data_IF_176310013041
#
_entry.id   IF_176310013041
#
_cell.length_a   1.000
_cell.length_b   1.000
_cell.length_c   1.000
_cell.angle_alpha   90.00
_cell.angle_beta   90.00
_cell.angle_gamma   90.00
#
_symmetry.space_group_name_H-M   'P 1'
#
loop_
_entity.id
_entity.type
_entity.pdbx_description
1 polymer ?
#
# COMPACT_ATOMS: atom_id res chain seq x y z
N UNK A 1 -42.76 61.19 64.71
CA UNK A 1 -42.08 60.53 65.12
C UNK A 1 -42.34 59.36 63.94
N UNK A 2 -41.59 59.57 62.74
CA UNK A 2 -41.29 58.72 62.25
C UNK A 2 -40.18 56.77 62.21
N UNK A 3 -40.70 56.14 61.88
CA UNK A 3 -39.82 54.79 61.92
C UNK A 3 -39.79 54.20 60.62
N UNK A 4 -38.37 54.63 59.76
CA UNK A 4 -38.18 54.18 58.58
C UNK A 4 -37.67 52.56 58.83
N UNK A 5 -38.61 51.88 57.79
CA UNK A 5 -38.20 50.21 58.21
C UNK A 5 -37.07 49.65 56.97
N UNK A 6 -35.96 49.27 56.70
CA UNK A 6 -35.03 49.51 56.16
C UNK A 6 -34.99 47.86 55.67
N UNK A 7 -35.78 47.64 54.23
CA UNK A 7 -35.74 45.78 53.74
C UNK A 7 -34.50 45.56 53.40
N UNK A 8 -34.14 44.39 53.53
CA UNK A 8 -32.96 43.27 53.32
C UNK A 8 -33.16 42.87 51.97
N UNK A 9 -32.44 43.20 50.95
CA UNK A 9 -32.43 42.69 49.78
C UNK A 9 -31.42 41.24 49.47
N UNK A 10 -32.29 40.07 49.84
CA UNK A 10 -31.50 38.70 49.45
C UNK A 10 -30.80 38.78 47.85
N UNK A 11 -29.95 38.69 47.51
CA UNK A 11 -29.57 38.73 46.12
C UNK A 11 -28.93 37.06 46.30
N UNK A 12 -29.63 36.35 45.60
CA UNK A 12 -29.70 34.88 45.31
C UNK A 12 -28.78 34.91 44.42
N UNK A 13 -27.52 34.36 44.28
CA UNK A 13 -26.34 34.17 43.42
C UNK A 13 -26.27 32.65 42.65
N UNK A 14 -27.27 32.36 41.57
CA UNK A 14 -27.54 31.53 40.49
C UNK A 14 -25.61 31.21 40.13
N UNK A 15 -25.16 30.37 40.50
CA UNK A 15 -24.02 29.84 40.13
C UNK A 15 -24.36 28.94 38.50
N UNK A 16 -24.51 29.24 37.34
CA UNK A 16 -24.51 28.80 36.14
C UNK A 16 -23.72 27.61 36.04
N UNK A 17 -23.22 26.33 36.28
CA UNK A 17 -22.69 25.36 35.80
C UNK A 17 -22.41 25.36 34.29
N UNK A 18 -21.91 25.79 33.74
CA UNK A 18 -21.59 25.39 32.06
C UNK A 18 -21.35 24.24 32.29
N UNK A 19 -22.06 23.24 31.55
CA UNK A 19 -21.92 21.54 31.81
C UNK A 19 -20.42 21.79 29.59
N UNK A 20 -19.67 22.05 29.98
CA UNK A 20 -18.46 22.11 29.14
C UNK A 20 -18.79 20.13 28.69
N UNK A 21 -19.29 20.11 27.00
CA UNK A 21 -19.76 19.01 26.43
C UNK A 21 -18.25 18.66 26.10
N UNK A 22 -17.52 17.40 26.47
CA UNK A 22 -16.38 16.88 25.83
C UNK A 22 -17.05 17.05 24.34
N UNK A 23 -15.69 17.42 23.41
CA UNK A 23 -15.85 16.97 22.04
C UNK A 23 -16.17 15.92 21.57
N UNK A 24 -17.01 15.22 20.54
CA UNK A 24 -17.11 13.74 20.53
C UNK A 24 -15.36 13.45 20.31
N UNK A 25 -15.48 12.19 20.74
CA UNK A 25 -14.41 10.92 20.62
C UNK A 25 -14.01 11.20 18.89
N UNK A 26 -12.62 11.83 18.22
CA UNK A 26 -12.47 11.74 16.71
C UNK A 26 -12.74 10.76 16.31
N UNK A 27 -13.72 10.62 15.14
CA UNK A 27 -13.74 9.29 14.19
C UNK A 27 -12.22 9.21 14.15
N UNK A 28 -11.57 7.74 14.16
CA UNK A 28 -10.48 7.71 13.90
C UNK A 28 -10.47 7.89 12.28
N UNK A 29 -9.60 8.38 12.04
CA UNK A 29 -9.10 8.87 10.58
C UNK A 29 -8.32 7.91 10.00
N UNK A 30 -9.42 7.24 8.81
CA UNK A 30 -9.38 6.26 8.38
C UNK A 30 -7.25 6.35 7.53
N UNK A 31 -6.50 5.34 7.38
CA UNK A 31 -5.32 5.43 6.66
C UNK A 31 -4.97 5.48 5.66
N UNK A 32 -4.39 6.49 5.20
CA UNK A 32 -4.76 6.32 3.20
C UNK A 32 -3.89 5.31 2.78
N UNK A 33 -4.26 4.68 1.97
CA UNK A 33 -3.24 3.87 1.06
C UNK A 33 -3.35 3.81 -0.07
N UNK A 34 -2.65 3.20 -0.89
CA UNK A 34 -3.00 3.45 -2.79
C UNK A 34 -1.55 2.80 -2.98
N UNK A 35 -1.49 2.49 -4.66
CA UNK A 35 0.08 2.62 -5.39
C UNK A 35 1.44 3.55 -4.70
N UNK A 36 2.34 2.84 -4.17
CA UNK A 36 3.30 3.52 -4.08
C UNK A 36 3.46 3.63 -2.41
N UNK A 37 2.61 2.93 -1.38
CA UNK A 37 2.39 2.98 -0.14
C UNK A 37 3.16 1.83 0.41
N UNK A 38 4.25 1.77 1.15
CA UNK A 38 5.14 1.24 2.00
C UNK A 38 3.95 0.01 2.97
N UNK A 39 4.93 -1.09 2.36
CA UNK A 39 3.99 -2.12 3.53
C UNK A 39 5.26 -3.23 4.42
N UNK A 40 4.91 -3.48 5.36
CA UNK A 40 5.48 -4.01 6.23
C UNK A 40 4.83 -5.62 6.43
N UNK A 41 5.52 -6.69 6.51
CA UNK A 41 5.02 -8.09 7.02
C UNK A 41 5.87 -8.82 7.62
N UNK A 42 5.82 -9.63 8.63
CA UNK A 42 6.49 -10.17 9.86
C UNK A 42 6.46 -11.59 9.27
N UNK A 43 8.04 -11.83 8.60
CA UNK A 43 8.32 -12.94 9.21
C UNK A 43 7.83 -13.82 10.63
N UNK A 44 7.65 -15.28 10.89
CA UNK A 44 7.99 -15.90 12.19
C UNK A 44 8.81 -15.86 12.26
N UNK A 45 9.01 -15.12 13.61
CA UNK A 45 10.46 -14.99 14.28
C UNK A 45 11.10 -16.08 14.54
N UNK A 46 12.42 -16.31 13.67
CA UNK A 46 13.37 -17.59 13.94
C UNK A 46 14.26 -16.84 15.38
N UNK A 47 14.97 -18.19 16.12
CA UNK A 47 15.80 -17.86 17.04
C UNK A 47 16.89 -16.66 16.27
N UNK A 48 17.39 -16.93 15.21
CA UNK A 48 18.22 -16.12 14.56
C UNK A 48 18.21 -14.50 14.01
N UNK A 49 16.53 -14.76 14.14
CA UNK A 49 16.43 -13.21 13.20
C UNK A 49 14.54 -12.95 13.87
N UNK A 50 14.70 -12.64 15.26
CA UNK A 50 13.48 -12.69 16.39
C UNK A 50 12.52 -11.19 15.91
N UNK A 51 13.52 -10.27 14.82
CA UNK A 51 12.43 -9.02 14.23
C UNK A 51 13.26 -9.04 12.84
N UNK A 52 12.87 -9.98 12.02
CA UNK A 52 13.20 -10.41 10.62
C UNK A 52 11.62 -9.15 10.26
N UNK A 53 11.99 -8.47 9.21
CA UNK A 53 10.81 -7.73 8.62
C UNK A 53 11.19 -7.83 6.98
N UNK A 54 10.06 -7.77 5.73
CA UNK A 54 9.79 -7.45 4.71
C UNK A 54 9.32 -6.58 4.35
N UNK A 55 9.93 -5.65 3.61
CA UNK A 55 9.47 -4.50 3.21
C UNK A 55 8.85 -4.50 1.31
N UNK A 56 8.16 -4.24 1.12
CA UNK A 56 7.55 -3.87 -0.35
C UNK A 56 6.87 -2.87 -0.68
N UNK A 57 6.31 -2.52 -1.66
CA UNK A 57 5.26 -1.41 -2.19
C UNK A 57 4.05 -2.07 -3.00
N UNK A 58 3.10 -1.17 -2.32
CA UNK A 58 1.84 -1.83 -2.79
C UNK A 58 1.79 -1.15 -4.66
N UNK A 59 1.63 -2.00 -5.17
CA UNK A 59 1.07 -1.41 -6.45
C UNK A 59 -0.04 -0.62 -6.74
N UNK A 60 -1.27 -1.52 -6.46
CA UNK A 60 -2.67 -0.54 -6.58
C UNK A 60 -3.63 -0.88 -5.58
N UNK A 61 -4.44 0.43 -5.15
CA UNK A 61 -5.13 -0.42 -4.70
C UNK A 61 -6.92 -0.08 -5.41
N UNK A 62 -7.90 -1.23 -5.03
CA UNK A 62 -9.14 -1.11 -6.30
C UNK A 62 -9.67 -2.25 -5.22
N UNK A 63 -10.90 -2.18 -6.16
CA UNK A 63 -11.91 -3.35 -5.63
C UNK A 63 -12.14 -4.69 -6.47
N UNK A 64 -12.52 -5.71 -6.03
CA UNK A 64 -12.75 -6.99 -6.59
C UNK A 64 -14.49 -7.15 -6.76
N UNK A 65 -14.80 -8.05 -8.00
CA UNK A 65 -16.33 -7.81 -8.29
C UNK A 65 -16.96 -8.29 -6.67
N UNK A 66 -16.42 -8.95 -5.81
CA UNK A 66 -17.36 -8.93 -4.88
C UNK A 66 -17.51 -7.91 -3.66
N UNK A 67 -16.53 -6.46 -3.87
CA UNK A 67 -16.87 -5.11 -3.66
C UNK A 67 -15.54 -5.17 -2.17
N UNK A 68 -14.82 -6.35 -2.49
CA UNK A 68 -13.85 -5.97 -1.48
C UNK A 68 -12.54 -5.14 -1.96
N UNK A 69 -12.65 -4.21 -0.41
CA UNK A 69 -11.05 -3.54 -1.33
C UNK A 69 -10.26 -4.21 -1.03
N UNK A 70 -9.37 -4.37 -1.85
CA UNK A 70 -7.57 -5.16 -2.19
C UNK A 70 -6.23 -4.19 -2.50
N UNK A 71 -5.55 -4.89 -2.14
CA UNK A 71 -4.27 -4.20 -2.53
C UNK A 71 -3.20 -5.63 -3.37
N UNK A 72 -2.78 -4.77 -4.42
CA UNK A 72 -1.96 -5.36 -5.43
C UNK A 72 -0.48 -5.15 -4.93
N UNK A 73 0.39 -5.78 -5.23
CA UNK A 73 2.02 -6.37 -4.46
C UNK A 73 2.57 -7.02 -5.63
N UNK A 74 4.05 -7.79 -5.26
CA UNK A 74 4.82 -8.62 -5.80
C UNK A 74 4.16 -9.71 -4.66
N UNK A 75 4.58 -11.40 -5.60
CA UNK A 75 4.32 -12.62 -4.69
C UNK A 75 5.88 -12.59 -3.93
N UNK A 76 7.29 -12.68 -4.61
CA UNK A 76 8.52 -12.99 -4.02
C UNK A 76 8.20 -11.93 -2.89
N UNK A 77 7.37 -10.69 -2.61
CA UNK A 77 7.52 -10.51 -1.08
C UNK A 77 6.85 -11.41 -0.06
N UNK A 78 6.09 -12.53 -0.34
CA UNK A 78 5.27 -13.07 0.73
C UNK A 78 5.33 -14.81 0.06
N UNK A 79 6.92 -14.79 -0.21
CA UNK A 79 7.54 -16.49 0.03
C UNK A 79 8.98 -16.27 0.62
N UNK A 80 8.18 -17.44 1.56
CA UNK A 80 9.70 -17.24 2.57
C UNK A 80 11.50 -18.08 1.60
N UNK A 81 12.32 -18.21 2.32
CA UNK A 81 13.35 -18.79 2.22
C UNK A 81 13.29 -20.03 1.64
N UNK A 82 12.08 -21.20 2.36
CA UNK A 82 11.78 -22.54 1.68
C UNK A 82 10.85 -22.45 1.00
N UNK A 83 10.45 -21.51 0.17
CA UNK A 83 9.69 -21.50 -0.95
C UNK A 83 8.05 -22.12 -0.65
N UNK A 84 7.73 -21.12 0.45
CA UNK A 84 6.49 -21.61 1.61
C UNK A 84 6.08 -20.15 0.99
N UNK A 85 4.62 -19.92 0.31
CA UNK A 85 3.68 -18.71 -0.29
C UNK A 85 2.67 -18.98 1.81
N UNK A 86 3.21 -17.13 2.15
CA UNK A 86 2.57 -16.80 3.00
C UNK A 86 1.13 -16.12 3.04
N UNK A 87 0.41 -16.91 2.56
CA UNK A 87 -1.18 -16.76 2.63
C UNK A 87 -1.82 -16.72 4.02
N UNK A 88 -2.62 -15.86 4.25
CA UNK A 88 -2.97 -15.49 5.63
C UNK A 88 -1.86 -14.21 6.60
N UNK A 89 -0.93 -13.87 6.05
CA UNK A 89 0.03 -13.14 6.97
C UNK A 89 -0.43 -11.64 7.01
N UNK A 90 -0.45 -11.59 7.92
CA UNK A 90 -1.15 -9.84 8.23
C UNK A 90 -0.23 -8.90 7.83
N UNK A 91 -0.81 -7.82 7.17
CA UNK A 91 0.18 -6.63 6.04
C UNK A 91 -0.18 -5.39 7.11
N UNK A 92 1.10 -4.33 7.34
CA UNK A 92 1.32 -3.33 7.93
C UNK A 92 1.46 -2.26 7.40
N UNK A 93 1.28 -1.18 7.67
CA UNK A 93 1.54 0.23 6.75
C UNK A 93 3.20 0.45 7.50
N UNK A 94 4.15 0.36 5.98
CA UNK A 94 5.27 1.02 6.92
C UNK A 94 5.77 2.66 7.10
N UNK A 95 5.01 2.84 8.33
CA UNK A 95 5.53 4.49 9.04
C UNK A 95 6.55 5.15 8.60
N UNK A 96 7.57 4.74 8.31
CA UNK A 96 9.43 5.56 7.37
C UNK A 96 9.12 6.21 6.77
N UNK A 97 9.69 7.19 6.61
CA UNK A 97 9.80 7.94 5.49
C UNK A 97 10.12 7.19 3.95
N UNK A 98 9.53 7.67 2.87
CA UNK A 98 9.70 7.18 1.95
C UNK A 98 10.81 7.72 0.85
N UNK A 99 11.69 6.77 0.61
CA UNK A 99 12.96 7.26 0.33
C UNK A 99 12.77 8.25 -1.10
N UNK A 100 14.23 9.09 -1.54
CA UNK A 100 13.87 9.35 -3.18
C UNK A 100 14.75 8.86 -3.83
N UNK A 101 14.87 9.02 -5.19
CA UNK A 101 16.34 8.44 -6.14
C UNK A 101 17.33 8.90 -5.63
N UNK A 102 17.70 9.19 -4.93
CA UNK A 102 19.28 10.00 -4.68
C UNK A 102 19.92 9.64 -3.22
N UNK A 103 18.23 9.11 -2.02
CA UNK A 103 18.86 8.72 -1.07
C UNK A 103 17.61 8.14 -0.38
N UNK A 104 17.71 6.55 -0.57
CA UNK A 104 16.65 5.54 -0.85
C UNK A 104 16.77 5.60 0.78
N UNK A 105 15.36 5.22 1.40
CA UNK A 105 15.33 5.18 2.90
C UNK A 105 15.94 3.92 3.59
N UNK A 106 16.83 4.38 4.65
CA UNK A 106 16.90 2.85 5.46
C UNK A 106 16.58 2.17 6.09
N UNK A 107 16.51 0.88 5.52
CA UNK A 107 15.88 -0.01 6.41
C UNK A 107 15.67 -0.58 7.44
N UNK A 108 16.69 -0.09 8.53
CA UNK A 108 16.60 0.17 10.05
C UNK A 108 15.37 0.83 10.40
N UNK A 109 15.06 1.79 9.65
CA UNK A 109 14.13 2.87 9.81
C UNK A 109 12.77 2.68 9.53
N UNK A 110 12.58 1.45 8.81
CA UNK A 110 11.16 1.24 8.54
C UNK A 110 10.61 0.46 10.08
N UNK A 111 9.12 0.63 9.73
CA UNK A 111 8.58 0.50 11.17
C UNK A 111 7.01 0.48 10.79
N UNK A 112 6.56 -1.13 11.59
CA UNK A 112 5.21 -1.22 11.41
C UNK A 112 3.88 -0.35 11.81
N UNK A 113 2.93 0.45 11.14
CA UNK A 113 2.53 1.36 11.81
C UNK A 113 1.20 0.42 12.80
N UNK A 114 2.01 0.60 14.15
CA UNK A 114 1.10 -0.50 15.17
C UNK A 114 -0.63 0.70 15.73
N UNK A 115 -0.05 1.91 15.56
CA UNK A 115 -1.21 2.33 15.53
C UNK A 115 -2.95 2.12 15.18
N UNK A 116 -2.45 1.76 13.57
CA UNK A 116 -3.52 1.35 12.65
C UNK A 116 -3.60 -0.02 12.81
N UNK A 117 -2.48 -0.48 13.18
CA UNK A 117 -2.81 -1.62 13.32
C UNK A 117 -2.60 -2.68 11.85
N UNK A 118 -2.84 -4.15 11.22
CA UNK A 118 -2.46 -4.51 10.05
C UNK A 118 -4.02 -3.60 9.35
N UNK A 119 -3.24 -3.43 8.22
CA UNK A 119 -4.50 -2.81 7.27
C UNK A 119 -4.55 -3.93 6.44
N UNK A 120 -4.53 -4.91 6.34
CA UNK A 120 -5.20 -6.35 5.70
C UNK A 120 -4.25 -7.72 5.74
N UNK A 121 -4.85 -8.23 4.87
CA UNK A 121 -4.20 -10.21 5.34
C UNK A 121 -3.97 -10.44 3.55
N UNK A 122 -2.88 -11.52 3.18
CA UNK A 122 -2.80 -12.44 2.11
C UNK A 122 -3.56 -12.82 1.84
N UNK A 123 -4.07 -12.32 0.67
CA UNK A 123 -5.27 -14.01 0.67
C UNK A 123 -4.51 -14.45 -0.96
N UNK A 124 -3.45 -14.05 -2.10
CA UNK A 124 -3.03 -14.62 -2.97
C UNK A 124 -1.97 -14.71 -3.29
N UNK A 125 -1.21 -15.63 -3.48
CA UNK A 125 0.53 -15.42 -3.72
C UNK A 125 0.57 -16.23 -5.19
N UNK A 126 1.15 -15.67 -6.09
CA UNK A 126 1.62 -16.00 -7.50
C UNK A 126 2.57 -16.78 -7.70
N UNK A 127 2.94 -17.28 -8.47
CA UNK A 127 4.14 -17.87 -8.80
C UNK A 127 5.13 -17.42 -9.68
N UNK A 128 5.89 -16.31 -8.69
CA UNK A 128 7.30 -15.56 -9.56
C UNK A 128 7.76 -16.43 -10.67
N UNK A 129 7.80 -15.80 -12.38
CA UNK A 129 9.34 -16.11 -12.93
C UNK A 129 10.07 -15.66 -12.32
N UNK A 130 11.03 -16.73 -11.97
CA UNK A 130 11.99 -16.84 -11.44
C UNK A 130 13.08 -17.06 -12.92
N UNK A 131 14.03 -15.92 -12.98
CA UNK A 131 15.04 -15.40 -14.39
C UNK A 131 15.75 -16.52 -14.49
N UNK A 132 16.41 -17.13 -13.21
CA UNK A 132 17.32 -18.01 -13.25
C UNK A 132 17.51 -19.11 -12.89
N UNK A 133 15.78 -19.68 -13.22
CA UNK A 133 15.15 -20.79 -12.33
C UNK A 133 14.51 -21.65 -13.70
N UNK A 134 14.47 -22.51 -14.68
CA UNK A 134 13.81 -23.45 -15.62
C UNK A 134 12.11 -23.77 -15.37
N UNK A 135 12.05 -23.27 -14.17
CA UNK A 135 10.57 -23.64 -13.53
C UNK A 135 9.15 -23.15 -14.09
N UNK A 136 8.34 -23.50 -13.84
CA UNK A 136 7.28 -22.76 -14.30
C UNK A 136 7.27 -21.25 -14.40
N UNK A 137 6.65 -20.57 -15.40
CA UNK A 137 6.81 -18.91 -15.57
C UNK A 137 5.38 -18.50 -15.19
N UNK A 138 5.31 -17.42 -14.21
CA UNK A 138 4.19 -16.87 -13.40
C UNK A 138 4.78 -15.42 -13.26
N UNK A 139 3.42 -14.80 -13.18
CA UNK A 139 3.49 -13.21 -12.98
C UNK A 139 3.99 -13.15 -11.65
N UNK A 140 4.69 -12.18 -11.36
CA UNK A 140 5.05 -12.17 -9.95
C UNK A 140 4.36 -10.84 -9.38
N UNK A 141 3.04 -11.12 -8.41
CA UNK A 141 1.68 -10.15 -8.08
C UNK A 141 1.19 -11.18 -6.73
N UNK A 142 0.68 -10.66 -5.75
CA UNK A 142 0.31 -11.15 -4.53
C UNK A 142 -1.22 -10.40 -4.36
N UNK A 143 -2.08 -10.65 -3.83
CA UNK A 143 -3.31 -10.14 -3.11
C UNK A 143 -3.75 -10.22 -1.76
N UNK A 144 -3.37 -8.37 -1.36
CA UNK A 144 -4.20 -8.54 -0.18
C UNK A 144 -5.13 -7.79 0.21
N UNK A 145 -6.33 -8.43 0.63
CA UNK A 145 -7.34 -7.80 1.30
C UNK A 145 -7.70 -6.76 2.26
N UNK A 146 -7.98 -5.72 2.29
CA UNK A 146 -7.69 -4.76 2.89
C UNK A 146 -8.77 -4.40 3.88
N UNK A 147 -8.64 -4.08 5.33
CA UNK A 147 -9.70 -3.51 6.31
C UNK A 147 -9.92 -2.25 5.95
N UNK A 148 -11.34 -2.01 5.48
CA UNK A 148 -11.71 -0.60 5.08
C UNK A 148 -12.37 -0.23 6.73
N UNK A 149 -11.97 -0.68 7.68
CA UNK A 149 -12.23 -0.15 8.80
C UNK A 149 -11.39 0.70 9.46
N UNK A 150 -10.01 0.34 8.75
CA UNK A 150 -8.68 1.09 8.88
C UNK A 150 -7.96 1.96 8.24
N UNK A 151 -8.20 1.52 6.82
CA UNK A 151 -7.89 2.28 5.67
C UNK A 151 -8.65 2.56 4.85
N UNK A 152 -8.60 4.07 3.69
CA UNK A 152 -9.09 4.24 3.14
C UNK A 152 -8.18 3.90 1.38
N UNK A 153 -9.36 3.87 0.81
CA UNK A 153 -8.26 3.99 -0.72
C UNK A 153 -7.40 5.71 -1.17
N UNK A 154 -6.73 5.39 -1.72
CA UNK A 154 -5.85 6.85 -2.02
C UNK A 154 -5.37 6.29 -3.86
N UNK A 155 -5.79 6.95 -4.78
CA UNK A 155 -5.68 7.39 -6.16
C UNK A 155 -3.82 8.28 -6.52
N UNK A 156 -3.56 8.60 -5.01
CA UNK A 156 -2.03 9.14 -5.45
C UNK A 156 -1.17 8.89 -3.74
N UNK A 157 -0.22 8.63 -3.91
CA UNK A 157 1.14 8.34 -3.35
C UNK A 157 2.06 8.82 -4.03
N UNK A 158 3.34 9.76 -3.13
CA UNK A 158 4.24 10.55 -3.67
C UNK A 158 3.74 11.12 -5.04
N UNK A 159 4.73 10.91 -5.68
CA UNK A 159 4.73 11.83 -7.04
C UNK A 159 3.72 10.81 -8.33
N UNK A 160 3.37 9.77 -7.82
CA UNK A 160 2.57 9.10 -9.02
C UNK A 160 0.68 9.49 -8.30
N UNK A 161 0.12 9.62 -9.46
CA UNK A 161 -1.41 9.38 -9.14
C UNK A 161 -1.88 8.40 -10.31
N UNK A 162 -2.79 7.71 -9.84
CA UNK A 162 -2.85 6.54 -10.76
C UNK A 162 -4.71 6.56 -11.14
N UNK A 163 -4.82 6.74 -11.93
CA UNK A 163 -6.36 7.27 -12.71
C UNK A 163 -7.14 6.27 -13.50
N UNK A 164 -5.83 5.32 -14.29
CA UNK A 164 -6.27 4.69 -15.26
C UNK A 164 -5.25 3.54 -15.11
N UNK A 165 -6.16 2.48 -16.23
CA UNK A 165 -5.16 1.24 -16.10
C UNK A 165 -4.75 0.77 -17.46
N UNK A 166 -3.95 0.26 -18.07
CA UNK A 166 -3.57 0.15 -19.53
C UNK A 166 -1.91 -1.16 -19.90
N UNK A 167 -2.34 -1.23 -20.52
CA UNK A 167 -0.96 -1.92 -21.48
C UNK A 167 0.40 -1.37 -21.37
N UNK A 168 1.72 -2.20 -21.44
CA UNK A 168 2.53 -1.28 -21.60
C UNK A 168 3.06 -0.72 -22.66
N UNK A 169 3.61 0.30 -22.60
CA UNK A 169 3.82 1.38 -23.60
C UNK A 169 5.01 0.79 -24.81
N UNK A 170 4.88 1.58 -25.42
CA UNK A 170 6.33 1.10 -27.09
C UNK A 170 7.48 1.57 -26.11
N UNK A 171 8.22 0.78 -26.82
CA UNK A 171 9.35 0.97 -26.40
C UNK A 171 10.44 2.22 -26.36
N UNK A 172 11.22 3.04 -25.52
CA UNK A 172 11.40 4.20 -25.47
C UNK A 172 11.00 5.17 -25.07
N UNK A 173 9.54 4.90 -24.45
CA UNK A 173 8.70 5.89 -24.02
C UNK A 173 9.10 6.37 -22.26
N UNK A 174 9.24 7.24 -21.94
CA UNK A 174 9.20 7.58 -20.32
C UNK A 174 8.16 6.74 -19.22
N UNK A 175 8.65 6.21 -18.59
CA UNK A 175 7.78 5.77 -17.66
C UNK A 175 8.57 6.18 -16.67
N UNK A 176 7.31 6.11 -15.67
CA UNK A 176 7.82 6.47 -13.98
C UNK A 176 7.48 5.13 -12.57
N UNK A 177 7.75 5.33 -11.75
CA UNK A 177 7.41 4.42 -10.35
C UNK A 177 7.31 4.95 -9.58
N UNK A 178 6.65 4.53 -8.15
CA UNK A 178 6.66 5.26 -6.44
C UNK A 178 6.87 4.00 -6.34
N UNK A 179 8.20 4.22 -5.73
CA UNK A 179 8.65 3.10 -4.40
C UNK A 179 8.56 3.55 -3.12
N UNK A 180 8.54 3.19 -2.44
CA UNK A 180 8.78 3.58 -0.86
C UNK A 180 10.15 3.53 -0.87
N UNK A 181 10.96 2.93 -1.42
CA UNK A 181 12.23 2.64 -0.51
C UNK A 181 13.02 4.11 -1.78
N UNK A 182 12.77 4.28 -2.82
CA UNK A 182 13.87 4.98 -4.12
C UNK A 182 12.72 6.32 -4.42
N UNK A 183 11.51 6.10 -3.61
CA UNK A 183 10.45 7.35 -4.10
C UNK A 183 10.25 7.43 -5.54
N UNK A 184 10.17 8.52 -5.98
CA UNK A 184 10.04 8.49 -7.68
C UNK A 184 10.84 8.41 -8.48
N UNK A 185 10.46 7.86 -10.03
CA UNK A 185 12.27 7.26 -10.57
C UNK A 185 11.51 6.92 -11.77
N UNK A 186 11.83 8.01 -12.66
CA UNK A 186 12.10 7.34 -14.51
C UNK A 186 12.86 7.43 -15.00
N UNK A 187 12.58 6.49 -16.19
CA UNK A 187 13.27 6.25 -17.58
C UNK A 187 12.33 5.67 -18.45
N UNK A 188 12.78 5.14 -19.31
CA UNK A 188 12.65 4.40 -20.34
C UNK A 188 12.38 3.11 -20.55
N UNK A 189 11.12 2.27 -21.07
CA UNK A 189 11.32 1.31 -21.55
C UNK A 189 11.91 0.55 -22.49
N UNK A 190 12.77 -0.51 -21.95
CA UNK A 190 13.48 -0.84 -23.12
C UNK A 190 12.72 -2.11 -24.45
N UNK A 191 12.37 -3.04 -23.81
CA UNK A 191 11.78 -4.27 -24.22
C UNK A 191 10.53 -4.86 -23.86
N UNK A 192 9.91 -6.41 -24.23
CA UNK A 192 8.85 -6.98 -23.75
C UNK A 192 9.86 -8.36 -24.20
N UNK A 193 9.34 -9.25 -23.04
CA UNK A 193 10.18 -10.14 -22.99
C UNK A 193 8.82 -11.40 -22.64
N UNK A 194 8.22 -11.78 -23.52
CA UNK A 194 6.61 -12.84 -22.70
C UNK A 194 6.15 -12.08 -21.67
N UNK A 195 6.19 -12.54 -20.65
CA UNK A 195 5.20 -11.97 -19.57
C UNK A 195 6.12 -10.72 -18.87
N UNK A 196 6.74 -9.98 -18.80
CA UNK A 196 7.56 -9.09 -18.00
C UNK A 196 7.86 -8.06 -19.36
N UNK A 197 8.26 -6.91 -19.04
CA UNK A 197 8.95 -6.16 -19.70
C UNK A 197 10.17 -5.30 -18.70
N UNK A 198 11.14 -5.00 -19.58
CA UNK A 198 12.44 -4.00 -19.31
C UNK A 198 12.34 -2.67 -19.22
N UNK A 199 12.79 -1.80 -18.48
CA UNK A 199 13.62 -0.61 -17.97
C UNK A 199 14.76 -0.49 -17.43
N UNK A 200 14.90 1.26 -18.05
CA UNK A 200 16.28 1.84 -16.73
C UNK A 200 15.24 2.72 -15.84
N UNK A 201 14.73 1.77 -15.01
CA UNK A 201 14.08 2.64 -14.08
C UNK A 201 14.67 2.05 -12.92
N UNK A 202 15.37 3.17 -11.48
CA UNK A 202 16.04 2.76 -10.91
C UNK A 202 15.07 2.32 -9.78
N UNK A 203 15.24 0.64 -9.29
CA UNK A 203 14.81 0.29 -7.79
C UNK A 203 15.70 -0.24 -7.12
N UNK A 204 15.36 -0.19 -5.99
CA UNK A 204 16.54 -1.09 -4.58
C UNK A 204 15.22 -1.77 -4.32
N UNK A 205 15.91 -2.57 -2.68
CA UNK A 205 15.26 -3.48 -1.96
C UNK A 205 14.05 -2.91 -1.53
N UNK A 206 12.95 -3.74 -1.55
CA UNK A 206 11.62 -2.44 -0.96
C UNK A 206 10.88 -1.64 -1.77
N UNK A 207 11.26 -1.51 -2.98
CA UNK A 207 10.78 -0.91 -4.18
C UNK A 207 9.91 -1.86 -4.73
N UNK A 208 9.97 -3.59 -4.76
CA UNK A 208 9.28 -4.23 -5.07
C UNK A 208 7.66 -4.54 -5.10
N UNK A 209 6.39 -4.39 -6.33
CA UNK A 209 5.47 -4.14 -6.16
C UNK A 209 5.18 -2.49 -6.97
N UNK A 210 6.19 -1.64 -6.78
CA UNK A 210 6.23 -0.19 -7.16
C UNK A 210 5.14 -0.46 -8.35
N UNK A 211 3.92 0.71 -8.52
CA UNK A 211 3.50 1.06 -9.49
C UNK A 211 4.28 1.72 -10.39
N UNK A 212 4.21 0.85 -12.25
CA UNK A 212 4.77 1.69 -13.04
C UNK A 212 3.54 2.47 -13.91
N UNK A 213 3.55 3.71 -14.42
CA UNK A 213 3.02 4.18 -14.42
C UNK A 213 3.55 5.30 -16.12
N UNK A 214 2.42 5.83 -17.05
CA UNK A 214 2.84 6.69 -18.45
C UNK A 214 1.49 7.42 -17.77
N UNK A 215 2.25 9.01 -16.82
CA UNK A 215 1.33 10.33 -17.01
C UNK A 215 0.58 9.61 -15.89
N UNK A 216 -0.71 8.85 -16.07
CA UNK A 216 -1.77 8.70 -14.66
C UNK A 216 -2.07 7.34 -15.14
N UNK A 217 -1.78 6.55 -15.99
CA UNK A 217 -2.12 5.27 -16.40
C UNK A 217 -0.81 3.89 -15.81
N UNK A 218 -1.75 3.52 -15.10
CA UNK A 218 -0.95 2.16 -15.02
C UNK A 218 -0.86 1.22 -15.33
N UNK A 219 0.73 0.87 -15.69
CA UNK A 219 0.78 -0.04 -16.71
C UNK A 219 1.53 -1.42 -16.26
N UNK A 220 2.16 -0.96 -15.46
CA UNK A 220 2.79 -2.29 -14.82
C UNK A 220 2.90 -2.34 -12.80
N UNK A 221 3.72 -3.98 -12.69
CA UNK A 221 3.93 -3.53 -10.94
C UNK A 221 5.48 -3.89 -11.69
N UNK A 222 6.24 -3.19 -10.95
CA UNK A 222 7.56 -3.34 -10.64
C UNK A 222 8.45 -4.52 -9.75
N UNK A 223 9.32 -5.38 -10.31
CA UNK A 223 10.11 -6.83 -9.25
C UNK A 223 11.70 -6.67 -9.91
N UNK A 224 11.82 -6.59 -8.72
CA UNK A 224 13.64 -6.56 -9.13
C UNK A 224 14.25 -5.60 -9.97
N UNK A 225 15.52 -6.08 -10.08
CA UNK A 225 16.55 -4.84 -11.07
C UNK A 225 15.73 -4.72 -12.52
N UNK A 226 15.10 -3.95 -12.92
CA UNK A 226 14.73 -3.06 -14.11
C UNK A 226 13.78 -4.59 -14.76
N UNK A 227 12.57 -4.99 -14.08
CA UNK A 227 11.73 -5.62 -14.53
C UNK A 227 10.53 -5.31 -14.28
N UNK A 228 9.30 -5.52 -14.92
CA UNK A 228 7.85 -5.12 -14.27
C UNK A 228 6.67 -5.98 -14.77
N UNK A 229 5.81 -7.08 -14.62
CA UNK A 229 4.92 -7.57 -14.88
C UNK A 229 3.97 -6.43 -15.44
N UNK A 230 3.46 -6.71 -16.71
CA UNK A 230 2.28 -5.60 -17.27
C UNK A 230 0.63 -6.25 -16.57
N UNK A 231 0.50 -5.05 -16.16
CA UNK A 231 -0.57 -4.76 -15.04
C UNK A 231 -1.97 -5.91 -15.66
N UNK A 232 -2.20 -5.30 -16.81
CA UNK A 232 -3.54 -6.03 -17.37
C UNK A 232 -3.25 -7.63 -17.09
N UNK A 233 -2.10 -8.45 -17.41
CA UNK A 233 -1.69 -9.41 -17.35
C UNK A 233 -2.27 -10.21 -16.48
N UNK A 234 -2.06 -9.39 -15.08
CA UNK A 234 -2.14 -9.48 -13.67
C UNK A 234 -3.77 -9.86 -13.50
N UNK A 235 -4.35 -8.58 -14.05
CA UNK A 235 -5.65 -8.77 -13.77
C UNK A 235 -6.33 -9.66 -14.81
N UNK A 236 -6.00 -10.47 -16.14
CA UNK A 236 -6.51 -11.31 -16.82
C UNK A 236 -5.99 -12.85 -15.99
N UNK A 237 -5.08 -12.85 -15.34
CA UNK A 237 -4.75 -14.09 -14.57
C UNK A 237 -5.59 -13.83 -13.24
N UNK A 238 -5.59 -13.05 -12.57
CA UNK A 238 -6.80 -12.72 -11.63
C UNK A 238 -7.94 -13.38 -11.70
N UNK A 239 -8.73 -12.94 -13.11
CA UNK A 239 -10.00 -13.31 -13.98
C UNK A 239 -10.01 -14.42 -13.71
N UNK A 240 -9.17 -15.42 -14.18
CA UNK A 240 -8.90 -16.55 -14.47
C UNK A 240 -8.89 -17.53 -13.70
N UNK A 241 -8.37 -17.05 -12.29
CA UNK A 241 -8.22 -18.10 -11.23
C UNK A 241 -9.23 -17.34 -10.41
N UNK A 242 -10.48 -16.54 -10.46
CA UNK A 242 -11.32 -16.19 -9.67
C UNK A 242 -10.94 -16.00 -8.35
N UNK A 243 -11.61 -15.98 -7.20
CA UNK A 243 -11.52 -15.52 -5.64
C UNK A 243 -11.44 -14.04 -5.59
N UNK A 244 -10.67 -13.59 -4.53
CA UNK A 244 -10.24 -12.22 -4.07
C UNK A 244 -9.54 -11.94 -5.11
N UNK A 245 -9.92 -10.56 -5.52
CA UNK A 245 -9.07 -9.84 -6.23
C UNK A 245 -9.87 -9.93 -8.05
N UNK A 246 -10.48 -11.39 -8.14
CA UNK A 246 -10.89 -11.27 -9.15
C UNK A 246 -12.05 -10.48 -9.47
N UNK A 247 -11.78 -9.72 -11.01
CA UNK A 247 -12.82 -8.25 -11.45
C UNK A 247 -12.28 -7.21 -10.89
N UNK A 248 -11.01 -7.08 -10.74
CA UNK A 248 -10.31 -5.68 -9.97
C UNK A 248 -9.93 -4.52 -10.94
N UNK A 249 -10.63 -3.49 -10.20
CA UNK A 249 -10.87 -2.02 -10.86
C UNK A 249 -10.24 -0.95 -9.66
N UNK A 250 -9.80 -0.07 -10.39
CA UNK A 250 -9.20 0.86 -9.11
C UNK A 250 -10.80 1.60 -7.79
N UNK A 251 -10.01 1.78 -6.98
CA UNK A 251 -10.90 2.14 -5.82
C UNK A 251 -11.45 3.45 -6.69
N UNK A 252 -12.29 4.21 -6.99
CA UNK A 252 -12.82 5.99 -7.00
C UNK A 252 -12.67 6.79 -5.55
#
# INVERSE_FOLDING_TARGET
MLRTLRALGLAALLTGMSLIAAPPAGADTLTPVGGGTGIIFRLQPTPEAPTSFYICTLTAVGRDSAGNLVALTNAHCFIDEQGNKLVGASVYRDTSPAGTAFAPAPIPDSRPDLQTGPIGTVTYVGTPNNLLNSGPKGLDYAVIKLDESRVAATNTVGGVTIASIGAPPANGTRMCKQGHRTGLTCAIKLGTNGIWFTHLIWTDGGDSGSPVVVGQTLVGNAWGAQHSSPILSIIDELNANGGVGAGFHLAS
#
